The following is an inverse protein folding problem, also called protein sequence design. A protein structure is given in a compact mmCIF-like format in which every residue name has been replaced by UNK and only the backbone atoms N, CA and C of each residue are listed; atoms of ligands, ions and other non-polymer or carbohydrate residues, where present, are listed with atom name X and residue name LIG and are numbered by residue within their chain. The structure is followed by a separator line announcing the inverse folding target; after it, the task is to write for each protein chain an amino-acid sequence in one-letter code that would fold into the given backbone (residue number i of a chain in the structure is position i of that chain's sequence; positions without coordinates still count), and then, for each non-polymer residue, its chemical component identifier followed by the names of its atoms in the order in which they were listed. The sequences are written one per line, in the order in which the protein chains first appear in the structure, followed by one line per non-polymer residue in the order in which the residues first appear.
data_IF_679487496012
#
_entry.id   IF_679487496012
#
_cell.length_a   1.000
_cell.length_b   1.000
_cell.length_c   1.000
_cell.angle_alpha   90.00
_cell.angle_beta   90.00
_cell.angle_gamma   90.00
#
_symmetry.space_group_name_H-M   'P 1'
#
loop_
_entity.id
_entity.type
_entity.pdbx_description
1 polymer ?
#
# COMPACT_ATOMS: atom_id res chain seq x y z
N UNK A 1 15.25 -10.28 -16.58
CA UNK A 1 15.54 -9.34 -15.66
C UNK A 1 14.50 -7.96 -15.61
N UNK A 2 13.65 -7.51 -14.60
CA UNK A 2 12.52 -6.30 -15.26
C UNK A 2 14.09 -5.31 -15.01
N UNK A 3 13.62 -4.55 -16.19
CA UNK A 3 14.56 -2.96 -16.11
C UNK A 3 13.62 -2.24 -14.85
N UNK A 4 14.93 -2.16 -13.57
CA UNK A 4 14.54 -1.09 -12.67
C UNK A 4 14.49 0.50 -13.33
N UNK A 5 13.58 1.44 -13.15
CA UNK A 5 13.43 2.90 -13.71
C UNK A 5 14.53 3.64 -12.88
N UNK A 6 15.68 3.87 -13.95
CA UNK A 6 16.86 5.23 -13.49
C UNK A 6 16.59 6.12 -13.27
N UNK A 7 16.82 7.12 -12.16
CA UNK A 7 16.54 7.90 -11.59
C UNK A 7 17.47 9.36 -12.56
N UNK A 8 17.14 9.59 -13.41
CA UNK A 8 18.00 10.20 -14.33
C UNK A 8 17.98 11.69 -13.45
N UNK A 9 18.71 12.93 -13.68
CA UNK A 9 19.27 13.97 -13.04
C UNK A 9 18.10 14.96 -13.05
N UNK A 10 17.19 14.87 -14.22
CA UNK A 10 16.23 15.49 -14.49
C UNK A 10 15.00 15.44 -13.42
N UNK A 11 15.09 13.98 -13.04
CA UNK A 11 14.24 13.71 -11.42
C UNK A 11 14.65 14.06 -10.60
N UNK A 12 16.05 14.10 -10.32
CA UNK A 12 16.89 14.29 -9.05
C UNK A 12 16.65 16.63 -9.09
N UNK A 13 16.64 16.45 -10.05
CA UNK A 13 16.28 18.52 -9.50
C UNK A 13 14.92 18.88 -9.97
N UNK A 14 13.74 18.13 -10.20
CA UNK A 14 12.32 18.56 -10.14
C UNK A 14 12.17 18.04 -9.23
N UNK A 15 12.15 16.74 -8.37
CA UNK A 15 12.22 16.41 -6.88
C UNK A 15 12.54 17.60 -5.88
N UNK A 16 14.11 17.95 -6.01
CA UNK A 16 14.43 19.19 -4.84
C UNK A 16 13.67 20.68 -5.23
N UNK A 17 13.26 20.66 -6.16
CA UNK A 17 12.47 21.96 -6.60
C UNK A 17 10.93 21.83 -6.42
N UNK A 18 10.29 20.28 -6.00
CA UNK A 18 9.02 20.34 -5.56
C UNK A 18 9.51 20.34 -4.13
N UNK A 19 10.49 19.71 -3.36
CA UNK A 19 10.78 19.57 -2.37
C UNK A 19 10.54 21.32 -1.79
N UNK A 20 11.84 22.18 -1.94
CA UNK A 20 11.18 23.54 -2.03
C UNK A 20 10.22 24.51 -2.20
N UNK A 21 9.73 24.24 -2.85
CA UNK A 21 8.52 24.89 -3.52
C UNK A 21 7.21 24.43 -2.23
N UNK A 22 7.15 23.11 -1.64
CA UNK A 22 6.65 22.75 -0.54
C UNK A 22 6.53 22.63 1.20
N UNK A 23 7.95 23.49 1.33
CA UNK A 23 8.42 23.12 2.76
C UNK A 23 7.50 23.55 3.47
N UNK A 24 6.44 24.82 3.18
CA UNK A 24 5.63 25.49 3.73
C UNK A 24 4.09 24.98 3.73
N UNK A 25 4.30 24.31 2.94
CA UNK A 25 2.67 23.66 2.60
C UNK A 25 1.53 22.74 3.85
N UNK A 26 0.57 23.06 3.78
CA UNK A 26 -0.42 23.06 4.74
C UNK A 26 -1.08 21.45 3.83
N UNK A 27 -0.12 20.31 4.91
CA UNK A 27 -0.64 18.56 3.92
C UNK A 27 -2.06 18.71 4.65
N UNK A 28 -2.81 19.32 4.92
CA UNK A 28 -4.09 18.97 5.96
C UNK A 28 -5.29 18.93 4.94
N UNK A 29 -5.12 19.88 3.96
CA UNK A 29 -6.00 20.31 2.89
C UNK A 29 -5.49 19.46 0.92
N UNK A 30 -4.73 18.46 1.20
CA UNK A 30 -4.36 17.84 0.01
C UNK A 30 -4.53 16.12 0.51
N UNK A 31 -5.56 16.14 -0.74
CA UNK A 31 -6.22 14.76 -0.83
C UNK A 31 -5.25 13.97 -1.75
N UNK A 32 -4.63 13.19 -1.48
CA UNK A 32 -3.87 12.27 -2.89
C UNK A 32 -4.86 11.38 -3.03
N UNK A 33 -3.99 10.74 -4.53
CA UNK A 33 -4.71 9.46 -5.14
C UNK A 33 -3.82 8.69 -5.81
N UNK A 34 -3.92 7.59 -5.60
CA UNK A 34 -2.27 6.52 -6.29
C UNK A 34 -3.92 4.96 -7.03
N UNK A 35 -3.02 5.25 -8.09
CA UNK A 35 -3.64 3.61 -8.62
C UNK A 35 -2.96 2.35 -7.87
N UNK A 36 -3.35 1.60 -7.15
CA UNK A 36 -2.39 0.02 -6.73
C UNK A 36 -3.55 -0.93 -6.96
N UNK A 37 -3.11 -2.03 -7.87
CA UNK A 37 -3.22 -3.70 -7.99
C UNK A 37 -2.54 -4.04 -6.87
N UNK A 38 -3.79 -4.41 -6.52
CA UNK A 38 -4.17 -5.45 -5.66
C UNK A 38 -4.17 -6.87 -5.42
N UNK A 39 -3.00 -7.35 -5.57
CA UNK A 39 -3.05 -9.14 -5.97
C UNK A 39 -3.33 -9.66 -4.55
N UNK A 40 -4.01 -10.61 -4.11
CA UNK A 40 -4.72 -11.38 -3.42
C UNK A 40 -3.33 -12.56 -3.09
N UNK A 41 -2.65 -12.94 -4.29
CA UNK A 41 -1.46 -13.85 -4.46
C UNK A 41 -0.09 -13.69 -4.47
N UNK A 42 0.01 -12.90 -2.78
CA UNK A 42 1.26 -11.82 -2.76
C UNK A 42 2.70 -13.29 -2.65
N UNK A 43 3.69 -12.63 -2.89
CA UNK A 43 4.90 -13.58 -3.11
C UNK A 43 4.95 -13.95 -1.87
N UNK A 44 4.41 -13.93 -0.89
CA UNK A 44 4.75 -14.05 0.65
C UNK A 44 3.83 -15.63 0.57
N UNK A 45 4.51 -16.84 0.42
CA UNK A 45 3.95 -18.10 0.68
C UNK A 45 3.05 -18.76 1.19
N UNK A 46 2.41 -19.04 0.25
CA UNK A 46 1.25 -20.31 0.51
C UNK A 46 1.09 -20.25 2.59
N UNK A 47 -0.19 -19.24 2.58
CA UNK A 47 -1.19 -19.29 3.24
C UNK A 47 -2.63 -19.96 2.66
N UNK A 48 -2.44 -21.32 2.94
CA UNK A 48 -3.63 -21.83 2.24
C UNK A 48 -4.03 -22.08 3.78
N UNK A 49 -4.78 -21.40 4.57
CA UNK A 49 -5.64 -21.58 5.75
C UNK A 49 -6.88 -23.20 5.54
N UNK A 50 -6.31 -24.01 6.13
CA UNK A 50 -7.41 -25.03 5.99
C UNK A 50 -7.68 -25.24 7.32
N UNK A 51 -8.80 -24.75 8.05
CA UNK A 51 -8.81 -25.19 9.42
C UNK A 51 -10.15 -26.05 9.25
N UNK A 52 -9.83 -27.24 10.16
CA UNK A 52 -11.21 -28.71 10.45
C UNK A 52 -11.74 -27.43 11.46
N UNK A 53 -12.72 -28.14 11.51
CA UNK A 53 -13.77 -27.25 12.18
C UNK A 53 -13.92 -28.31 13.32
N UNK A 54 -13.74 -29.26 13.58
CA UNK A 54 -13.43 -30.15 14.73
C UNK A 54 -12.74 -30.30 15.68
N UNK A 55 -11.86 -29.63 15.71
CA UNK A 55 -10.59 -29.30 16.31
C UNK A 55 -10.80 -28.11 17.20
N UNK A 56 -10.51 -27.70 18.34
CA UNK A 56 -10.42 -26.98 19.31
C UNK A 56 -9.46 -25.88 18.74
N UNK A 57 -9.71 -24.60 19.11
CA UNK A 57 -8.46 -23.84 17.97
C UNK A 57 -7.25 -24.10 19.32
N UNK A 58 -6.08 -23.82 18.96
CA UNK A 58 -5.02 -24.09 19.97
C UNK A 58 -4.89 -22.03 20.23
N UNK A 59 -4.66 -21.68 21.04
CA UNK A 59 -4.50 -19.99 21.43
C UNK A 59 -3.11 -19.65 21.08
N UNK A 60 -2.76 -19.42 19.23
CA UNK A 60 -2.11 -18.82 18.98
C UNK A 60 -2.18 -17.96 17.77
N UNK A 61 -3.45 -17.76 18.01
CA UNK A 61 -4.26 -16.38 16.79
C UNK A 61 -4.01 -15.21 16.74
N UNK A 62 -2.60 -15.00 15.63
CA UNK A 62 -2.54 -13.84 15.15
C UNK A 62 -3.49 -13.72 14.98
N UNK A 63 -4.25 -12.25 15.43
CA UNK A 63 -5.39 -11.40 14.99
C UNK A 63 -5.41 -10.97 13.72
N UNK A 64 -6.14 -11.39 12.73
CA UNK A 64 -5.96 -10.92 11.21
C UNK A 64 -7.02 -10.12 11.28
N UNK A 65 -6.43 -8.75 11.74
CA UNK A 65 -7.39 -7.57 11.86
C UNK A 65 -7.80 -7.04 10.50
N UNK A 66 -9.49 -7.50 10.09
CA UNK A 66 -9.46 -7.28 8.79
C UNK A 66 -10.14 -5.64 8.64
N UNK A 67 -9.35 -4.91 8.30
CA UNK A 67 -9.53 -3.39 8.63
C UNK A 67 -10.51 -2.86 7.06
N UNK A 68 -12.10 -2.83 7.65
CA UNK A 68 -12.89 -2.22 7.10
C UNK A 68 -12.72 -1.15 6.30
N UNK A 69 -12.51 -1.46 5.03
CA UNK A 69 -12.47 -0.41 4.00
C UNK A 69 -13.52 0.22 4.07
N UNK A 70 -13.57 1.67 4.19
CA UNK A 70 -14.39 2.61 3.71
C UNK A 70 -13.93 3.43 2.66
N UNK A 71 -14.09 2.28 1.58
CA UNK A 71 -13.86 2.77 -0.36
C UNK A 71 -15.13 3.95 -0.27
N UNK A 72 -14.94 5.12 -0.05
CA UNK A 72 -15.54 6.02 -0.94
C UNK A 72 -14.63 6.68 -2.40
N UNK A 73 -15.16 5.69 -3.66
CA UNK A 73 -14.61 6.49 -4.44
C UNK A 73 -15.39 7.27 -5.10
N UNK A 74 -14.92 8.50 -5.38
CA UNK A 74 -15.81 9.15 -6.42
C UNK A 74 -14.73 10.14 -7.57
N UNK A 75 -15.36 9.55 -8.81
CA UNK A 75 -15.12 9.91 -10.06
C UNK A 75 -14.84 11.57 -10.47
N UNK A 76 -13.72 11.62 -10.78
CA UNK A 76 -13.60 12.51 -11.97
C UNK A 76 -12.54 12.26 -12.66
#
# INVERSE_FOLDING_TARGET
MEKEPRITDRHRAARLGFAMMNLGRDWAKVVFSDEKKFSLDGPDGNKRYWRDLRKEPSTSAVAISVKEVYGVGCIL
#
